data_IF_789760763055
#
_entry.id   IF_789760763055
#
_cell.length_a   1.000
_cell.length_b   1.000
_cell.length_c   1.000
_cell.angle_alpha   90.00
_cell.angle_beta   90.00
_cell.angle_gamma   90.00
#
_symmetry.space_group_name_H-M   'P 1'
#
loop_
_entity.id
_entity.type
_entity.pdbx_description
1 polymer ?
#
# COMPACT_ATOMS: atom_id res chain seq x y z
N UNK A 1 1.57 1.62 -18.14
CA UNK A 1 0.27 0.32 -18.36
C UNK A 1 -1.10 1.08 -17.82
N UNK A 2 -2.06 1.00 -18.09
CA UNK A 2 -3.16 1.79 -18.32
C UNK A 2 -3.78 1.63 -17.04
N UNK A 3 -4.09 0.02 -16.38
CA UNK A 3 -5.12 -0.93 -15.80
C UNK A 3 -3.89 -1.05 -14.23
N UNK A 4 -2.84 -1.45 -14.47
CA UNK A 4 -1.87 -0.84 -12.85
C UNK A 4 -1.34 0.62 -12.36
N UNK A 5 -1.46 0.14 -11.47
CA UNK A 5 -1.53 1.84 -10.73
C UNK A 5 -0.42 1.48 -9.94
N UNK A 6 0.44 2.75 -8.79
CA UNK A 6 1.44 3.34 -8.01
C UNK A 6 0.31 3.85 -7.27
N UNK A 7 0.31 3.17 -5.86
CA UNK A 7 -0.26 3.56 -4.56
C UNK A 7 0.61 4.41 -3.79
N UNK A 8 0.31 5.45 -3.78
CA UNK A 8 1.54 6.09 -2.53
C UNK A 8 0.63 6.55 -1.18
N UNK A 9 1.39 6.79 -0.29
CA UNK A 9 -0.09 7.16 1.00
C UNK A 9 0.70 8.01 2.10
N UNK A 10 0.09 9.03 2.71
CA UNK A 10 1.21 9.43 3.76
C UNK A 10 0.45 9.05 5.07
N UNK A 11 1.35 8.97 6.01
CA UNK A 11 0.49 8.83 7.46
C UNK A 11 1.89 10.23 8.54
N UNK A 12 1.47 10.53 9.27
CA UNK A 12 1.98 11.09 10.27
C UNK A 12 1.78 10.55 11.42
N UNK A 13 3.26 10.74 11.98
CA UNK A 13 3.58 9.17 12.75
C UNK A 13 4.22 10.44 13.83
N UNK A 14 2.98 10.78 15.09
CA UNK A 14 3.26 11.27 16.59
C UNK A 14 4.33 10.58 16.95
N UNK A 15 5.63 10.56 16.80
CA UNK A 15 6.73 10.15 17.99
C UNK A 15 6.69 11.02 19.22
N UNK A 16 6.24 10.54 20.58
CA UNK A 16 6.78 11.23 21.79
C UNK A 16 7.80 10.34 22.23
N UNK A 17 8.45 10.75 22.02
CA UNK A 17 9.77 10.49 22.66
C UNK A 17 10.31 11.68 24.07
N UNK A 18 10.35 10.94 24.79
CA UNK A 18 10.53 11.38 26.19
C UNK A 18 11.78 10.63 26.27
N UNK A 19 12.91 11.27 26.13
CA UNK A 19 14.09 10.77 26.21
C UNK A 19 14.74 10.77 27.60
N UNK A 20 14.01 11.37 28.19
CA UNK A 20 14.27 11.11 29.67
C UNK A 20 13.26 10.31 30.65
N UNK A 21 13.72 9.03 31.70
CA UNK A 21 12.77 8.39 32.67
C UNK A 21 12.52 9.64 34.12
N UNK A 22 13.01 10.89 33.82
CA UNK A 22 12.85 11.70 35.18
C UNK A 22 11.77 13.06 34.78
N UNK A 23 11.07 13.23 35.46
CA UNK A 23 10.21 14.54 35.52
C UNK A 23 10.87 15.53 36.28
N UNK A 24 11.08 16.34 36.04
CA UNK A 24 11.90 17.28 36.39
C UNK A 24 10.57 18.25 37.45
N UNK A 25 11.43 18.54 38.42
CA UNK A 25 10.13 19.80 39.64
C UNK A 25 9.86 20.94 38.57
N UNK A 26 8.81 21.01 39.21
CA UNK A 26 8.21 22.72 38.43
C UNK A 26 9.39 23.76 38.85
N UNK A 27 9.75 24.74 37.90
CA UNK A 27 10.22 26.09 38.31
C UNK A 27 11.91 25.85 37.74
N UNK A 28 12.04 24.41 37.51
CA UNK A 28 13.68 24.26 37.08
C UNK A 28 14.43 25.34 36.02
N UNK A 29 15.52 26.10 35.53
CA UNK A 29 15.92 26.34 35.06
C UNK A 29 16.28 25.88 33.52
N UNK A 30 15.95 24.25 33.84
CA UNK A 30 16.27 23.53 32.51
C UNK A 30 15.25 23.24 31.74
N UNK A 31 13.75 23.30 32.91
CA UNK A 31 12.50 23.17 31.91
C UNK A 31 12.31 23.91 30.87
N UNK A 32 13.07 25.11 30.51
CA UNK A 32 12.55 25.92 29.52
C UNK A 32 13.79 25.37 27.76
N UNK A 33 14.80 25.03 28.71
CA UNK A 33 15.55 24.09 27.52
C UNK A 33 15.41 22.42 27.00
N UNK A 34 14.49 22.03 27.70
CA UNK A 34 14.19 20.47 27.73
C UNK A 34 12.74 20.56 26.78
N UNK A 35 12.19 22.09 26.48
CA UNK A 35 10.79 22.07 26.42
C UNK A 35 10.96 21.83 25.08
N UNK A 36 12.08 22.49 24.19
CA UNK A 36 12.17 22.29 22.88
C UNK A 36 12.29 20.82 22.45
N UNK A 37 12.81 19.61 22.95
CA UNK A 37 13.48 18.34 23.18
C UNK A 37 12.02 17.41 23.35
N UNK A 38 10.87 18.04 24.04
CA UNK A 38 9.81 17.03 24.08
C UNK A 38 8.49 17.88 23.31
N UNK A 39 8.95 18.68 22.51
CA UNK A 39 7.42 18.35 21.21
C UNK A 39 7.29 17.34 20.72
N UNK A 40 6.38 16.46 20.24
CA UNK A 40 6.11 16.01 19.56
C UNK A 40 6.28 16.22 18.38
N UNK A 41 7.70 15.67 17.42
CA UNK A 41 7.82 15.85 16.24
C UNK A 41 6.69 14.70 15.37
N UNK A 42 5.82 15.29 14.49
CA UNK A 42 4.86 14.67 13.55
C UNK A 42 6.21 14.66 12.67
N UNK A 43 6.14 13.37 11.84
CA UNK A 43 6.92 12.70 11.06
C UNK A 43 6.11 12.40 10.07
N UNK A 44 5.95 12.68 8.81
CA UNK A 44 4.97 12.36 7.46
C UNK A 44 6.39 11.24 7.14
N UNK A 45 5.40 9.61 7.05
CA UNK A 45 6.06 8.84 6.28
C UNK A 45 5.44 8.54 5.44
N UNK A 46 5.82 8.36 4.34
CA UNK A 46 4.86 7.37 2.63
C UNK A 46 5.38 5.78 2.93
N UNK A 47 4.40 5.52 2.64
CA UNK A 47 4.23 4.20 1.90
C UNK A 47 3.99 4.08 1.01
N UNK A 48 4.29 3.03 -0.50
CA UNK A 48 3.69 3.02 -1.62
C UNK A 48 4.32 1.23 -2.04
N UNK A 49 3.24 1.50 -2.74
CA UNK A 49 2.64 -0.50 -3.40
C UNK A 49 2.08 0.39 -4.76
N UNK A 50 0.94 -1.00 -4.97
CA UNK A 50 0.88 -1.67 -6.40
C UNK A 50 -0.66 -1.72 -6.78
N UNK A 51 -1.23 -1.57 -7.07
CA UNK A 51 -2.68 -1.78 -7.30
C UNK A 51 -2.94 -1.73 -8.74
N UNK A 52 -4.35 -2.10 -8.90
CA UNK A 52 -4.81 -2.06 -10.69
C UNK A 52 -6.25 -2.05 -10.24
N UNK A 53 -7.16 -1.60 -11.89
CA UNK A 53 -8.57 -1.08 -11.82
C UNK A 53 -9.06 -2.00 -12.37
N UNK A 54 -10.48 -1.89 -11.94
CA UNK A 54 -11.08 -3.32 -11.99
C UNK A 54 -12.40 -2.95 -12.55
N UNK A 55 -12.71 -1.55 -12.65
CA UNK A 55 -13.62 -0.98 -12.58
C UNK A 55 -13.57 0.43 -13.71
N UNK A 56 -14.01 0.55 -14.81
CA UNK A 56 -14.10 2.06 -15.61
C UNK A 56 -14.02 3.35 -14.90
N UNK A 57 -14.93 3.39 -13.83
CA UNK A 57 -15.04 4.30 -12.58
C UNK A 57 -14.16 4.60 -11.82
N UNK A 58 -13.01 3.64 -11.96
CA UNK A 58 -11.49 3.65 -11.30
C UNK A 58 -11.87 3.06 -9.59
N UNK A 59 -12.52 2.31 -9.93
CA UNK A 59 -11.99 0.84 -8.72
C UNK A 59 -11.17 0.43 -8.34
N UNK A 60 -9.88 0.52 -7.52
CA UNK A 60 -8.49 0.07 -7.24
C UNK A 60 -8.58 -0.92 -6.35
N UNK A 61 -8.11 -2.18 -6.62
CA UNK A 61 -7.55 -3.09 -5.52
C UNK A 61 -6.47 -3.05 -5.90
N UNK A 62 -6.04 -3.41 -4.12
CA UNK A 62 -4.08 -3.55 -3.66
C UNK A 62 -4.56 -3.97 -2.41
N UNK A 63 -3.25 -4.08 -1.87
CA UNK A 63 -2.76 -4.88 -0.15
C UNK A 63 -3.44 -4.11 0.80
N UNK A 64 -3.85 -4.15 1.98
CA UNK A 64 -5.12 -3.90 2.92
C UNK A 64 -3.17 -2.99 4.19
N UNK A 65 -2.30 -3.76 3.84
CA UNK A 65 -0.57 -3.08 4.61
C UNK A 65 -0.48 -1.94 3.93
N UNK A 66 -1.03 -2.38 2.53
CA UNK A 66 -0.33 -0.68 1.61
C UNK A 66 -0.94 0.17 2.25
N UNK A 67 -2.52 0.75 2.55
CA UNK A 67 -3.22 1.44 3.38
C UNK A 67 -3.62 1.74 4.53
N UNK A 68 -2.70 0.69 5.00
CA UNK A 68 -2.98 1.04 6.96
C UNK A 68 -2.34 2.29 7.56
N UNK A 69 -3.50 2.86 8.10
CA UNK A 69 -2.96 3.92 9.13
C UNK A 69 -2.68 5.41 7.88
N UNK A 70 -3.14 5.55 6.40
CA UNK A 70 -3.06 5.94 5.65
C UNK A 70 -4.05 7.47 6.07
N UNK A 71 -3.59 8.37 5.90
CA UNK A 71 -4.02 9.87 5.86
C UNK A 71 -4.73 10.07 4.81
N UNK A 72 -3.91 10.11 3.86
CA UNK A 72 -4.04 10.28 2.21
C UNK A 72 -3.39 9.19 1.31
N UNK A 73 -4.27 8.87 0.73
CA UNK A 73 -4.36 7.70 -0.56
C UNK A 73 -4.01 8.74 -1.51
N UNK A 74 -3.34 8.48 -2.75
CA UNK A 74 -3.17 8.93 -4.13
C UNK A 74 -2.78 7.60 -4.90
N UNK A 75 -3.50 7.70 -6.04
CA UNK A 75 -3.10 6.89 -6.95
C UNK A 75 -2.51 7.34 -8.29
N UNK A 76 -1.50 7.28 -8.87
CA UNK A 76 -0.85 7.19 -10.00
C UNK A 76 -1.52 6.44 -10.88
N UNK A 77 -2.02 7.03 -12.02
CA UNK A 77 -2.14 5.79 -13.20
C UNK A 77 -0.75 6.74 -13.95
N UNK A 78 -0.46 5.22 -15.39
CA UNK A 78 0.90 5.72 -16.30
C UNK A 78 1.70 5.81 -16.00
N UNK A 79 2.08 5.86 -14.63
CA UNK A 79 3.38 7.10 -14.41
C UNK A 79 2.93 8.57 -14.36
N UNK A 80 2.16 9.32 -14.82
CA UNK A 80 2.27 10.38 -15.04
C UNK A 80 1.51 11.74 -13.96
N UNK A 81 0.36 11.11 -13.69
CA UNK A 81 -1.12 11.48 -13.46
C UNK A 81 -1.49 10.88 -12.08
N UNK A 82 -1.40 11.76 -11.28
CA UNK A 82 -1.72 11.18 -9.56
C UNK A 82 -3.54 11.93 -9.10
N UNK A 83 -3.76 10.93 -8.22
CA UNK A 83 -5.43 11.34 -8.35
C UNK A 83 -5.75 11.43 -6.46
N UNK A 84 -5.99 11.51 -6.09
CA UNK A 84 -6.79 11.49 -4.63
C UNK A 84 -7.52 10.34 -5.13
N UNK A 85 -7.55 9.07 -3.60
CA UNK A 85 -8.65 8.24 -3.35
C UNK A 85 -8.91 7.82 -1.93
N UNK A 86 -9.97 7.40 -1.81
CA UNK A 86 -10.97 7.17 -0.87
C UNK A 86 -10.80 5.69 -0.54
N UNK A 87 -10.98 5.17 0.55
CA UNK A 87 -11.14 3.71 1.04
C UNK A 87 -13.12 3.60 0.52
N UNK A 88 -12.65 2.31 0.08
CA UNK A 88 -13.98 1.72 -0.37
C UNK A 88 -14.22 0.76 0.71
N UNK A 89 -13.50 -0.02 1.02
CA UNK A 89 -13.81 -1.02 1.97
C UNK A 89 -11.89 -1.83 1.98
N UNK A 90 -12.15 -2.80 3.31
CA UNK A 90 -10.82 -3.17 4.08
C UNK A 90 -11.10 -4.77 4.49
N UNK A 91 -10.37 -5.58 4.16
CA UNK A 91 -10.50 -6.86 4.51
C UNK A 91 -8.77 -7.45 5.00
N UNK A 92 -8.26 -6.78 6.54
CA UNK A 92 -7.31 -7.18 6.88
C UNK A 92 -6.63 -8.74 6.65
N UNK A 93 -8.10 -9.48 6.82
CA UNK A 93 -7.22 -11.20 6.88
C UNK A 93 -7.08 -11.61 5.58
N UNK A 94 -7.49 -11.43 4.53
CA UNK A 94 -6.90 -11.52 3.04
C UNK A 94 -6.30 -10.58 2.35
N UNK A 95 -5.46 -9.22 3.24
CA UNK A 95 -4.41 -8.34 3.08
C UNK A 95 -5.34 -8.07 1.57
N UNK A 96 -6.34 -7.79 1.64
CA UNK A 96 -6.79 -6.73 0.27
C UNK A 96 -7.82 -5.52 1.27
N UNK A 97 -7.88 -4.42 0.07
CA UNK A 97 -8.18 -3.26 -0.07
C UNK A 97 -8.91 -2.55 -1.64
N UNK A 98 -9.80 -1.95 -0.88
CA UNK A 98 -10.74 -1.40 -2.33
C UNK A 98 -10.44 -0.08 -2.29
N UNK A 99 -10.30 1.05 -2.92
CA UNK A 99 -9.80 2.23 -3.35
C UNK A 99 -10.99 2.34 -4.52
N UNK A 100 -11.34 3.98 -3.91
CA UNK A 100 -11.87 4.92 -5.34
C UNK A 100 -10.92 6.08 -5.90
N UNK A 101 -10.72 5.86 -7.06
CA UNK A 101 -10.37 7.45 -7.25
C UNK A 101 -11.48 8.28 -7.38
N UNK A 102 -11.11 9.62 -7.15
CA UNK A 102 -12.03 10.68 -7.36
C UNK A 102 -11.49 11.47 -8.58
N UNK A 103 -11.86 10.93 -9.66
CA UNK A 103 -12.32 11.49 -10.68
C UNK A 103 -13.73 10.91 -11.61
N UNK A 104 -14.21 12.14 -12.37
CA UNK A 104 -15.11 11.50 -13.49
C UNK A 104 -14.44 11.00 -14.58
N UNK A 105 -12.77 11.09 -14.47
CA UNK A 105 -12.56 10.44 -15.83
C UNK A 105 -12.48 8.78 -16.16
N UNK A 106 -12.64 8.16 -17.48
CA UNK A 106 -12.80 6.76 -17.22
C UNK A 106 -11.47 6.18 -17.35
N UNK A 107 -10.93 5.06 -17.19
CA UNK A 107 -9.85 4.36 -16.75
C UNK A 107 -10.21 2.91 -17.94
N UNK A 108 -8.81 2.43 -18.10
CA UNK A 108 -8.85 0.78 -18.35
C UNK A 108 -9.05 0.09 -17.33
N UNK A 109 -9.86 -0.38 -17.02
CA UNK A 109 -9.88 -1.81 -16.08
C UNK A 109 -8.92 -3.32 -16.39
N UNK A 110 -8.89 -4.33 -15.71
CA UNK A 110 -8.46 -5.70 -16.04
C UNK A 110 -9.87 -6.06 -16.01
N UNK A 111 -9.72 -7.48 -15.91
CA UNK A 111 -10.78 -8.87 -15.83
C UNK A 111 -10.14 -9.49 -15.24
N UNK A 112 -11.01 -10.25 -14.41
CA UNK A 112 -10.41 -11.42 -13.43
C UNK A 112 -10.34 -12.44 -14.19
N UNK A 113 -9.17 -13.36 -14.19
CA UNK A 113 -9.03 -14.57 -15.32
C UNK A 113 -9.47 -15.58 -13.60
N UNK A 114 -9.66 -17.06 -14.13
CA UNK A 114 -10.19 -18.01 -13.28
C UNK A 114 -8.30 -18.79 -13.03
N UNK A 115 -8.67 -18.71 -11.48
CA UNK A 115 -6.83 -18.81 -11.29
C UNK A 115 -7.18 -20.52 -11.18
N UNK A 116 -8.72 -20.77 -10.80
CA UNK A 116 -8.80 -22.29 -10.68
C UNK A 116 -7.57 -23.03 -12.06
N UNK A 117 -8.14 -22.53 -13.65
CA UNK A 117 -7.75 -23.20 -14.36
C UNK A 117 -6.15 -23.32 -14.93
N UNK A 118 -5.21 -22.45 -13.57
CA UNK A 118 -3.98 -22.37 -14.01
C UNK A 118 -3.54 -23.22 -13.33
N UNK A 119 -1.99 -23.89 -14.38
CA UNK A 119 -1.29 -24.91 -14.00
C UNK A 119 0.08 -24.55 -14.18
N UNK A 120 0.64 -25.68 -12.80
CA UNK A 120 2.06 -25.25 -12.83
C UNK A 120 2.98 -25.71 -14.46
N UNK A 121 3.60 -24.78 -14.80
CA UNK A 121 4.51 -24.43 -16.20
C UNK A 121 3.81 -23.78 -16.96
N UNK A 122 2.49 -22.66 -17.13
CA UNK A 122 2.26 -22.26 -17.57
C UNK A 122 3.03 -20.69 -17.09
N UNK A 123 2.40 -20.09 -18.84
CA UNK A 123 3.61 -19.00 -18.75
C UNK A 123 2.75 -17.75 -17.59
N UNK A 124 3.39 -17.23 -16.92
CA UNK A 124 2.68 -15.70 -16.18
C UNK A 124 3.61 -14.56 -16.21
N UNK A 125 2.45 -13.54 -16.55
CA UNK A 125 3.55 -12.03 -16.23
C UNK A 125 3.38 -11.25 -15.39
N UNK A 126 4.46 -10.81 -14.56
CA UNK A 126 4.11 -10.11 -13.20
C UNK A 126 4.43 -8.63 -13.18
N UNK A 127 3.16 -7.95 -13.11
CA UNK A 127 3.02 -6.52 -13.32
C UNK A 127 3.33 -5.48 -12.01
N UNK A 128 4.18 -4.96 -12.07
CA UNK A 128 3.80 -3.73 -10.86
C UNK A 128 4.54 -2.78 -10.43
N UNK A 129 4.67 -2.02 -9.24
CA UNK A 129 5.23 -0.50 -10.04
C UNK A 129 6.61 -0.81 -8.25
N UNK A 130 7.39 -1.45 -7.80
CA UNK A 130 8.10 -1.83 -6.66
C UNK A 130 8.79 -0.63 -6.58
N UNK A 131 8.51 0.02 -5.43
CA UNK A 131 9.28 1.48 -5.15
C UNK A 131 9.47 2.48 -5.66
N UNK A 132 8.37 2.81 -6.41
CA UNK A 132 8.06 3.93 -7.34
C UNK A 132 9.07 4.42 -8.47
N UNK A 133 9.51 3.73 -9.19
CA UNK A 133 10.48 3.86 -10.10
C UNK A 133 9.96 3.38 -11.43
N UNK A 134 8.93 3.50 -11.50
CA UNK A 134 8.31 2.85 -12.96
C UNK A 134 8.04 1.95 -13.06
N UNK A 135 6.70 1.16 -14.01
CA UNK A 135 6.18 -0.36 -14.53
C UNK A 135 6.95 -1.07 -14.26
N UNK A 136 7.30 -1.57 -13.60
CA UNK A 136 8.26 -3.36 -13.68
C UNK A 136 7.25 -4.66 -14.41
N UNK A 137 7.94 -5.05 -14.81
CA UNK A 137 7.38 -6.49 -16.15
C UNK A 137 8.60 -7.54 -15.79
N UNK A 138 8.04 -8.30 -15.04
CA UNK A 138 8.91 -9.92 -14.99
C UNK A 138 8.23 -10.74 -15.96
N UNK A 139 8.60 -11.70 -16.08
CA UNK A 139 8.04 -13.21 -17.10
C UNK A 139 8.49 -14.25 -16.28
N UNK A 140 7.77 -15.10 -15.99
CA UNK A 140 8.14 -16.74 -15.50
C UNK A 140 6.84 -17.65 -15.29
N UNK A 141 6.76 -18.69 -14.90
CA UNK A 141 6.31 -19.56 -14.72
C UNK A 141 5.03 -20.33 -13.31
N UNK A 142 4.22 -20.60 -13.57
CA UNK A 142 3.57 -21.50 -12.24
C UNK A 142 4.60 -22.03 -12.08
N UNK A 143 5.32 -22.08 -10.69
CA UNK A 143 6.15 -23.10 -10.26
C UNK A 143 5.00 -24.01 -9.05
N UNK A 144 4.16 -23.50 -8.88
CA UNK A 144 3.31 -24.42 -7.77
C UNK A 144 1.98 -23.48 -7.56
N UNK A 145 1.37 -24.39 -6.64
CA UNK A 145 -0.02 -24.12 -6.72
C UNK A 145 -0.61 -24.43 -5.15
N UNK A 146 -1.42 -23.73 -4.56
CA UNK A 146 -1.86 -24.03 -3.47
C UNK A 146 -0.58 -23.92 -2.06
N UNK A 147 0.09 -23.17 -1.89
CA UNK A 147 0.89 -22.75 -1.32
C UNK A 147 0.41 -21.86 -0.39
N UNK A 148 0.72 -22.38 1.20
CA UNK A 148 0.88 -21.67 2.12
C UNK A 148 2.15 -21.67 2.90
N UNK A 149 2.40 -20.10 3.37
CA UNK A 149 3.63 -20.00 4.64
C UNK A 149 3.22 -19.58 5.51
N UNK A 150 2.30 -19.74 6.27
CA UNK A 150 2.10 -19.69 7.61
C UNK A 150 2.05 -18.11 8.15
N UNK A 151 1.42 -17.33 7.28
CA UNK A 151 1.61 -15.60 7.42
C UNK A 151 0.17 -15.08 7.71
N UNK A 152 -0.92 -16.02 7.30
CA UNK A 152 -2.46 -15.91 7.40
C UNK A 152 -3.49 -17.01 7.55
N UNK A 153 -4.31 -17.06 7.99
CA UNK A 153 -5.85 -17.94 7.84
C UNK A 153 -6.13 -18.56 6.70
N UNK A 154 -6.18 -17.49 5.44
CA UNK A 154 -6.70 -17.53 4.19
C UNK A 154 -5.31 -17.35 2.93
N UNK A 155 -4.37 -18.44 3.32
CA UNK A 155 -3.43 -18.63 2.42
C UNK A 155 -3.76 -19.82 1.00
N UNK A 156 -3.67 -19.12 -0.20
CA UNK A 156 -3.94 -20.56 -1.03
C UNK A 156 -3.22 -19.70 -2.39
N UNK A 157 -1.50 -19.28 -2.20
CA UNK A 157 -0.99 -18.58 -2.85
C UNK A 157 -0.65 -19.54 -4.67
N UNK A 158 -0.52 -18.95 -5.36
CA UNK A 158 0.09 -19.44 -6.78
C UNK A 158 1.80 -18.58 -6.63
N UNK A 159 2.54 -19.88 -6.37
CA UNK A 159 4.21 -19.34 -6.19
C UNK A 159 4.54 -19.22 -7.84
N UNK A 160 5.54 -18.52 -8.17
CA UNK A 160 5.83 -17.81 -9.44
C UNK A 160 7.53 -17.91 -9.46
N UNK A 161 8.73 -18.33 -10.72
CA UNK A 161 9.65 -18.23 -10.30
C UNK A 161 10.21 -16.57 -10.80
#
# INVERSE_FOLDING_TARGET
MPSVVNISTTQIITTRTNPFPFEFPPGSPFEDMFRDFGEPKERRTSALGSGFIIDKDGIVVTNNHVIQGAEDIFVTVNDEKEYAAEIVGTDPLSDIAVLKIKSDQKFAPVKFGDSDNARVGDWVIAIGNPFGLGGTVTSGIISARNRSIGLSRYEDYIQTD
#
